data_IF_850040343497
#
_entry.id   IF_850040343497
#
_cell.length_a   1.000
_cell.length_b   1.000
_cell.length_c   1.000
_cell.angle_alpha   90.00
_cell.angle_beta   90.00
_cell.angle_gamma   90.00
#
_symmetry.space_group_name_H-M   'P 1'
#
loop_
_entity.id
_entity.type
_entity.pdbx_description
1 polymer ?
#
# COMPACT_ATOMS: atom_id res chain seq x y z
N UNK A 1 -2.33 2.29 -13.53
CA UNK A 1 -2.73 2.90 -12.23
C UNK A 1 -2.08 4.12 -11.91
N UNK A 2 -2.73 5.50 -12.28
CA UNK A 2 -2.54 6.87 -11.92
C UNK A 2 -3.13 7.33 -10.15
N UNK A 3 -2.17 6.87 -9.09
CA UNK A 3 -2.48 6.91 -7.73
C UNK A 3 -2.85 8.40 -7.25
N UNK A 4 -2.35 9.48 -8.19
CA UNK A 4 -2.81 11.04 -7.85
C UNK A 4 -4.51 10.84 -8.08
N UNK A 5 -5.21 10.24 -9.23
CA UNK A 5 -6.65 9.66 -9.31
C UNK A 5 -8.04 9.24 -8.32
N UNK A 6 -6.37 8.61 -7.49
CA UNK A 6 -7.40 8.05 -6.10
C UNK A 6 -8.35 8.81 -5.04
N UNK A 7 -9.06 8.36 -4.50
CA UNK A 7 -9.82 9.49 -3.45
C UNK A 7 -9.24 9.28 -2.18
N UNK A 8 -8.52 9.18 -2.31
CA UNK A 8 -7.23 9.46 -1.09
C UNK A 8 -6.63 10.63 -0.58
N UNK A 9 -6.49 11.03 0.51
CA UNK A 9 -5.43 11.84 0.77
C UNK A 9 -4.17 11.74 0.60
N UNK A 10 -3.38 12.75 0.30
CA UNK A 10 -2.02 12.65 0.53
C UNK A 10 -1.03 11.84 0.88
N UNK A 11 -1.27 11.83 2.14
CA UNK A 11 -0.77 10.92 2.96
C UNK A 11 -1.05 9.75 2.60
N UNK A 12 -2.05 8.96 2.68
CA UNK A 12 -2.39 7.68 2.08
C UNK A 12 -2.19 7.43 0.49
N UNK A 13 -2.10 8.29 -0.12
CA UNK A 13 -1.30 8.48 -1.63
C UNK A 13 -0.06 7.78 -1.08
N UNK A 14 0.71 8.54 -0.31
CA UNK A 14 2.49 8.47 0.11
C UNK A 14 2.39 6.55 0.62
N UNK A 15 1.55 6.36 1.39
CA UNK A 15 1.07 4.68 2.24
C UNK A 15 1.30 4.15 1.62
N UNK A 16 0.30 4.44 0.08
CA UNK A 16 -0.04 3.04 -0.84
C UNK A 16 1.80 3.31 -1.94
N UNK A 17 1.86 4.37 -2.61
CA UNK A 17 3.14 4.44 -2.87
C UNK A 17 4.20 3.21 -1.89
N UNK A 18 4.00 3.55 -0.62
CA UNK A 18 5.17 2.64 -0.22
C UNK A 18 4.56 1.08 -0.29
N UNK A 19 3.83 0.74 -0.19
CA UNK A 19 3.21 -0.41 -0.28
C UNK A 19 3.69 -0.72 -1.96
N UNK A 20 3.21 -0.22 -3.07
CA UNK A 20 3.31 -0.72 -4.45
C UNK A 20 5.26 -1.22 -4.16
N UNK A 21 5.85 0.09 -3.79
CA UNK A 21 7.59 0.01 -4.15
C UNK A 21 7.89 -1.08 -3.44
N UNK A 22 7.33 -1.98 -1.82
CA UNK A 22 7.68 -2.83 -1.27
C UNK A 22 7.56 -4.10 -1.76
N UNK A 23 5.92 -4.34 -2.69
CA UNK A 23 5.73 -5.43 -3.47
C UNK A 23 6.83 -5.28 -4.77
N UNK A 24 7.00 -4.12 -5.55
CA UNK A 24 7.93 -4.10 -6.49
C UNK A 24 9.52 -4.79 -6.54
N UNK A 25 9.33 -4.64 -5.28
CA UNK A 25 11.30 -5.34 -4.57
C UNK A 25 10.71 -6.33 -4.09
N UNK A 26 10.00 -6.84 -4.38
CA UNK A 26 9.74 -8.17 -3.45
C UNK A 26 9.92 -8.82 -2.08
N UNK A 27 9.49 -7.30 -1.60
CA UNK A 27 9.45 -7.17 -0.32
C UNK A 27 8.30 -7.40 0.56
N UNK A 28 7.68 -7.62 2.03
CA UNK A 28 6.58 -8.05 2.76
C UNK A 28 6.42 -6.89 3.15
N UNK A 29 5.22 -5.83 2.82
CA UNK A 29 4.99 -4.73 3.11
C UNK A 29 4.09 -5.09 4.20
N UNK A 30 4.88 -5.17 5.21
CA UNK A 30 3.68 -5.31 6.93
C UNK A 30 3.89 -3.97 7.19
N UNK A 31 3.05 -3.02 7.98
CA UNK A 31 2.60 -2.03 8.67
C UNK A 31 3.90 -1.32 8.90
N UNK A 32 4.75 -2.20 10.06
CA UNK A 32 5.92 -1.70 10.57
C UNK A 32 7.04 -1.33 9.35
N UNK A 33 7.18 -2.47 8.01
CA UNK A 33 7.91 -2.08 6.69
C UNK A 33 7.65 -0.55 6.26
N UNK A 34 6.07 -0.55 6.13
CA UNK A 34 5.90 0.61 5.06
C UNK A 34 6.05 1.95 6.12
N UNK A 35 6.30 2.26 7.56
CA UNK A 35 6.47 2.74 7.94
C UNK A 35 7.84 3.55 8.13
N UNK A 36 8.78 2.03 8.27
CA UNK A 36 9.97 2.20 7.87
C UNK A 36 10.49 2.74 6.51
N UNK A 37 9.88 2.70 5.26
CA UNK A 37 9.68 3.29 3.97
C UNK A 37 9.23 4.93 4.05
N UNK A 38 8.28 5.30 4.59
CA UNK A 38 7.44 6.80 4.64
C UNK A 38 8.82 7.28 5.58
N UNK A 39 9.49 7.45 6.68
CA UNK A 39 10.65 7.60 7.48
C UNK A 39 11.40 8.14 6.79
N UNK A 40 12.26 6.68 6.09
CA UNK A 40 13.39 6.96 4.78
C UNK A 40 13.02 8.06 3.75
N UNK A 41 12.02 8.35 3.55
CA UNK A 41 11.85 9.31 2.07
C UNK A 41 11.09 10.73 3.20
N UNK A 42 11.60 10.68 4.22
CA UNK A 42 11.45 12.14 5.00
C UNK A 42 10.00 12.73 5.49
N UNK A 43 9.17 11.07 5.39
CA UNK A 43 7.95 11.44 6.03
C UNK A 43 7.52 10.88 7.39
N UNK A 44 7.19 11.87 7.96
CA UNK A 44 6.65 11.53 9.71
C UNK A 44 5.39 10.89 9.79
N UNK A 45 5.00 9.63 10.48
CA UNK A 45 3.85 9.05 10.18
C UNK A 45 4.14 7.59 11.44
N UNK A 46 3.22 7.74 12.43
CA UNK A 46 3.12 6.79 13.56
C UNK A 46 2.67 5.28 13.17
N UNK A 47 2.84 4.51 13.96
CA UNK A 47 2.43 3.23 13.50
C UNK A 47 0.74 2.63 12.90
N UNK A 48 -0.17 3.39 14.28
CA UNK A 48 -0.67 3.89 14.33
C UNK A 48 -1.98 4.52 13.02
N UNK A 49 -1.54 5.72 12.51
CA UNK A 49 -1.82 6.41 11.67
C UNK A 49 -1.79 5.51 10.28
N UNK A 50 -0.36 4.69 10.14
CA UNK A 50 0.06 3.63 9.06
C UNK A 50 -0.76 2.96 9.08
N UNK A 51 -1.41 1.88 10.34
CA UNK A 51 -2.23 0.93 10.33
C UNK A 51 -3.97 1.49 9.44
N UNK A 52 -3.97 3.00 10.12
CA UNK A 52 -5.55 3.35 9.65
C UNK A 52 -5.37 3.68 7.96
N UNK A 53 -4.47 4.01 7.86
CA UNK A 53 -4.43 4.71 6.50
C UNK A 53 -4.27 3.58 5.07
N UNK A 54 -4.03 2.23 5.86
CA UNK A 54 -3.57 1.53 5.28
C UNK A 54 -5.23 -0.03 4.98
N UNK A 55 -5.91 0.55 6.22
CA UNK A 55 -7.22 0.03 6.56
C UNK A 55 -8.37 1.15 5.40
N UNK A 56 -7.71 2.08 5.02
CA UNK A 56 -8.94 3.22 4.13
C UNK A 56 -8.26 2.58 3.14
N UNK A 57 -7.17 1.99 2.57
CA UNK A 57 -6.49 1.93 1.03
C UNK A 57 -7.17 0.93 0.61
N UNK A 58 -7.37 -0.26 1.81
CA UNK A 58 -7.77 -1.40 1.22
C UNK A 58 -9.22 -1.75 0.69
N UNK A 59 -9.73 -0.87 1.25
CA UNK A 59 -11.72 -0.41 0.97
C UNK A 59 -11.93 0.81 -0.04
N UNK A 60 -10.35 1.10 -0.93
CA UNK A 60 -10.71 2.01 -1.84
C UNK A 60 -10.57 1.63 -3.27
N UNK A 61 -12.05 1.75 -4.04
CA UNK A 61 -11.63 1.34 -5.39
C UNK A 61 -9.91 1.40 -5.78
N UNK A 62 -9.57 0.28 -7.08
CA UNK A 62 -8.69 0.35 -7.98
C UNK A 62 -7.69 0.69 -7.46
N UNK A 63 -7.37 0.34 -6.04
CA UNK A 63 -6.10 1.12 -5.17
C UNK A 63 -5.23 -0.84 -5.63
N UNK A 64 -6.06 -1.78 -5.51
CA UNK A 64 -5.70 -3.42 -5.81
C UNK A 64 -4.53 -3.61 -4.62
N UNK A 65 -5.03 -3.16 -3.35
CA UNK A 65 -4.24 -3.56 -2.24
C UNK A 65 -5.26 -4.81 -1.65
N UNK A 66 -4.43 -5.78 -1.25
CA UNK A 66 -5.35 -6.73 -0.17
C UNK A 66 -4.72 -7.16 0.92
N UNK A 67 -5.13 -7.77 2.05
CA UNK A 67 -4.33 -8.11 2.98
C UNK A 67 -4.56 -9.24 3.78
N UNK A 68 -3.72 -10.12 3.82
CA UNK A 68 -3.65 -11.49 4.68
C UNK A 68 -2.88 -11.25 5.57
N UNK A 69 -3.76 -12.38 6.28
CA UNK A 69 -2.97 -12.64 8.12
C UNK A 69 -2.76 -14.05 7.95
N UNK A 70 -1.67 -14.55 8.69
CA UNK A 70 -0.87 -15.66 8.71
C UNK A 70 -1.54 -15.60 10.10
N UNK A 71 -2.30 -16.36 10.82
CA UNK A 71 -2.33 -16.96 11.93
C UNK A 71 -1.75 -15.81 13.18
N UNK A 72 -0.91 -16.21 14.29
CA UNK A 72 -0.39 -15.17 14.75
C UNK A 72 0.40 -13.98 14.32
N UNK A 73 0.52 -14.02 13.14
CA UNK A 73 1.78 -12.54 12.26
C UNK A 73 0.79 -11.61 12.17
N UNK A 74 1.61 -10.24 12.26
CA UNK A 74 1.45 -8.67 11.90
C UNK A 74 0.17 -9.32 10.38
N UNK A 75 -0.50 -8.21 10.14
CA UNK A 75 -1.34 -8.10 8.76
C UNK A 75 -0.23 -7.95 7.98
N UNK A 76 -0.34 -8.83 7.05
CA UNK A 76 0.20 -8.44 5.29
C UNK A 76 0.09 -7.88 4.26
N UNK A 77 -0.09 -6.49 3.68
CA UNK A 77 -0.31 -5.77 3.02
C UNK A 77 0.39 -6.00 1.34
N UNK A 78 -0.72 -6.49 0.32
CA UNK A 78 0.21 -7.31 -0.95
C UNK A 78 -1.03 -6.35 -1.76
N UNK A 79 0.08 -5.64 -3.01
CA UNK A 79 -0.59 -4.63 -3.73
C UNK A 79 -0.04 -5.90 -5.15
N UNK A 80 -0.93 -6.29 -5.94
CA UNK A 80 -1.28 -6.70 -7.25
C UNK A 80 -1.64 -6.00 -8.43
N UNK A 81 -0.05 -5.50 -9.19
CA UNK A 81 -0.75 -5.09 -10.07
C UNK A 81 -1.45 -5.55 -11.00
N UNK A 82 -2.47 -4.38 -11.40
CA UNK A 82 -3.76 -4.99 -12.85
C UNK A 82 -3.25 -5.83 -13.75
N UNK A 83 -3.59 -6.39 -13.59
CA UNK A 83 -3.82 -7.55 -15.30
C UNK A 83 -3.54 -6.26 -16.35
N UNK A 84 -2.54 -6.24 -16.73
CA UNK A 84 -2.55 -5.15 -18.13
C UNK A 84 -3.77 -6.03 -19.07
N UNK A 85 -5.08 -5.77 -18.82
CA UNK A 85 -5.89 -6.32 -20.71
C UNK A 85 -5.35 -5.61 -22.08
N UNK A 86 -4.07 -7.02 -22.37
CA UNK A 86 -3.78 -6.60 -23.66
C UNK A 86 -4.86 -6.27 -25.03
N UNK A 87 -5.69 -5.38 -24.80
CA UNK A 87 -6.65 -4.89 -26.04
C UNK A 87 -5.83 -5.20 -27.41
N UNK A 88 -6.00 -6.69 -27.59
CA UNK A 88 -5.41 -6.96 -29.25
C UNK A 88 -6.34 -6.05 -30.21
N UNK A 89 -5.84 -4.84 -30.70
CA UNK A 89 -5.97 -4.18 -31.70
C UNK A 89 -5.82 -4.73 -33.17
#
# INVERSE_FOLDING_TARGET
MEIQSLNLSDRQKLVLQCVIDAANENKQPFTVGVVRRMKAKGYEITEKQCAYDLGVIIRTKDTHVYSMKFDNNPKLWIYEAPKKTEVNS
#
